data_IF_656066066782
#
_entry.id   IF_656066066782
#
_cell.length_a   1.000
_cell.length_b   1.000
_cell.length_c   1.000
_cell.angle_alpha   90.00
_cell.angle_beta   90.00
_cell.angle_gamma   90.00
#
_symmetry.space_group_name_H-M   'P 1'
#
loop_
_entity.id
_entity.type
_entity.pdbx_description
1 polymer ?
#
# COMPACT_ATOMS: atom_id res chain seq x y z
N UNK A 1 -69.70 45.11 84.90
CA UNK A 1 -68.18 44.67 84.53
C UNK A 1 -67.19 45.63 84.61
N UNK A 2 -66.37 46.16 85.39
CA UNK A 2 -66.02 47.44 85.87
C UNK A 2 -64.90 47.30 84.41
N UNK A 3 -64.30 48.64 83.85
CA UNK A 3 -63.82 49.19 82.57
C UNK A 3 -62.49 48.35 82.49
N UNK A 4 -61.91 48.12 83.75
CA UNK A 4 -60.41 47.54 83.50
C UNK A 4 -60.40 45.56 83.46
N UNK A 5 -61.79 45.41 84.25
CA UNK A 5 -61.57 43.60 84.02
C UNK A 5 -62.17 43.53 82.40
N UNK A 6 -62.84 44.46 81.23
CA UNK A 6 -62.97 44.40 79.67
C UNK A 6 -61.27 44.23 78.98
N UNK A 7 -60.91 45.89 79.94
CA UNK A 7 -58.79 45.94 78.98
C UNK A 7 -58.03 44.75 79.50
N UNK A 8 -57.99 44.37 80.81
CA UNK A 8 -57.26 43.02 80.58
C UNK A 8 -57.60 41.92 79.44
N UNK A 9 -59.09 41.76 79.08
CA UNK A 9 -59.28 40.50 78.62
C UNK A 9 -58.62 40.80 77.05
N UNK A 10 -58.75 42.39 77.04
CA UNK A 10 -58.31 42.37 75.45
C UNK A 10 -56.67 42.18 74.96
N UNK A 11 -56.40 42.61 76.55
CA UNK A 11 -55.02 42.58 77.04
C UNK A 11 -54.42 40.99 76.37
N UNK A 12 -54.86 40.06 76.94
CA UNK A 12 -54.95 38.45 76.83
C UNK A 12 -54.94 38.08 75.25
N UNK A 13 -55.76 38.78 74.82
CA UNK A 13 -56.74 38.44 73.44
C UNK A 13 -55.10 38.18 72.69
N UNK A 14 -54.97 39.74 72.78
CA UNK A 14 -53.81 40.24 72.22
C UNK A 14 -52.98 39.73 72.13
N UNK A 15 -52.23 39.42 72.98
CA UNK A 15 -51.05 38.46 73.75
C UNK A 15 -50.93 37.02 72.71
N UNK A 16 -52.46 36.41 72.89
CA UNK A 16 -52.33 34.87 72.59
C UNK A 16 -52.58 35.15 71.41
N UNK A 17 -53.12 35.82 70.02
CA UNK A 17 -52.75 36.58 69.05
C UNK A 17 -51.80 36.43 68.43
N UNK A 18 -51.15 36.86 69.56
CA UNK A 18 -49.25 37.73 69.02
C UNK A 18 -48.63 36.29 68.86
N UNK A 19 -49.03 35.49 70.15
CA UNK A 19 -48.22 34.12 69.96
C UNK A 19 -48.24 33.36 69.10
N UNK A 20 -49.93 32.94 68.78
CA UNK A 20 -50.28 32.29 67.06
C UNK A 20 -49.82 33.03 66.33
N UNK A 21 -48.98 33.56 66.11
CA UNK A 21 -49.19 34.13 64.83
C UNK A 21 -47.39 34.27 64.80
N UNK A 22 -46.77 34.35 65.65
CA UNK A 22 -45.72 34.17 66.43
C UNK A 22 -44.93 32.59 65.98
N UNK A 23 -46.13 31.54 66.34
CA UNK A 23 -45.74 30.06 66.20
C UNK A 23 -45.77 29.76 64.62
N UNK A 24 -47.17 30.15 64.05
CA UNK A 24 -47.46 30.30 62.90
C UNK A 24 -46.67 30.88 61.34
N UNK A 25 -45.97 31.78 62.05
CA UNK A 25 -44.58 32.11 61.18
C UNK A 25 -43.34 31.65 61.19
N UNK A 26 -43.44 31.13 62.27
CA UNK A 26 -42.30 30.28 62.73
C UNK A 26 -42.38 28.82 61.93
N UNK A 27 -43.05 27.91 62.25
CA UNK A 27 -43.86 27.10 61.20
C UNK A 27 -43.90 27.00 60.12
N UNK A 28 -44.36 28.34 59.24
CA UNK A 28 -44.50 28.20 57.86
C UNK A 28 -42.97 28.61 57.32
N UNK A 29 -41.96 29.46 58.17
CA UNK A 29 -40.55 29.87 57.56
C UNK A 29 -39.28 28.42 58.10
N UNK A 30 -39.51 28.22 59.02
CA UNK A 30 -39.22 26.31 58.93
C UNK A 30 -39.34 25.35 57.97
N UNK A 31 -40.89 24.93 56.91
CA UNK A 31 -41.30 24.20 56.09
C UNK A 31 -40.88 25.22 54.73
N UNK A 32 -41.13 26.43 54.87
CA UNK A 32 -40.66 26.79 53.36
C UNK A 32 -38.86 26.30 53.73
N UNK A 33 -38.18 26.74 54.23
CA UNK A 33 -36.79 26.48 54.31
C UNK A 33 -36.81 24.86 54.12
N UNK A 34 -37.19 23.96 55.23
CA UNK A 34 -36.61 22.68 54.80
C UNK A 34 -37.36 21.86 53.12
N UNK A 35 -38.13 22.49 52.59
CA UNK A 35 -38.64 22.41 51.11
C UNK A 35 -37.43 23.09 50.30
N UNK A 36 -37.37 24.36 50.58
CA UNK A 36 -36.04 25.17 49.54
C UNK A 36 -34.45 24.40 49.88
N UNK A 37 -34.60 23.93 51.18
CA UNK A 37 -32.70 22.67 51.33
C UNK A 37 -32.77 21.43 50.90
N UNK A 38 -34.24 20.79 50.45
CA UNK A 38 -34.87 19.73 49.93
C UNK A 38 -34.72 20.20 48.40
N UNK A 39 -34.98 20.42 48.00
CA UNK A 39 -34.77 21.35 46.21
C UNK A 39 -33.59 21.46 46.03
N UNK A 40 -32.98 22.38 46.61
CA UNK A 40 -31.74 22.49 46.68
C UNK A 40 -30.40 21.39 46.93
N UNK A 41 -30.66 20.22 47.61
CA UNK A 41 -29.80 19.05 47.73
C UNK A 41 -30.13 18.70 46.21
N UNK A 42 -31.38 18.24 45.91
CA UNK A 42 -31.83 17.23 45.01
C UNK A 42 -31.17 18.23 43.55
N UNK A 43 -31.36 19.22 43.20
CA UNK A 43 -30.52 20.38 41.76
C UNK A 43 -29.06 19.58 42.36
N UNK A 44 -28.48 19.74 43.60
CA UNK A 44 -27.14 19.96 43.71
C UNK A 44 -26.45 18.06 42.96
N UNK A 45 -27.74 17.70 43.62
CA UNK A 45 -27.13 16.37 43.49
C UNK A 45 -27.33 15.54 41.86
N UNK A 46 -28.70 16.28 40.84
CA UNK A 46 -28.56 16.21 39.72
C UNK A 46 -27.67 16.62 39.10
N UNK A 47 -27.06 17.96 39.64
CA UNK A 47 -25.91 18.95 39.16
C UNK A 47 -24.87 17.86 38.82
N UNK A 48 -24.26 17.24 40.03
CA UNK A 48 -23.18 16.46 39.85
C UNK A 48 -23.20 15.09 39.94
N UNK A 49 -24.13 14.40 39.42
CA UNK A 49 -24.34 13.40 38.75
C UNK A 49 -24.28 13.66 37.30
N UNK A 50 -24.86 14.79 36.67
CA UNK A 50 -25.12 15.15 35.11
C UNK A 50 -23.31 15.54 34.69
N UNK A 51 -22.61 16.26 35.84
CA UNK A 51 -21.04 16.11 35.44
C UNK A 51 -20.35 15.12 35.92
N UNK A 52 -20.53 14.37 36.57
CA UNK A 52 -19.51 12.73 36.63
C UNK A 52 -19.76 12.67 34.98
N UNK A 53 -21.28 11.92 34.60
CA UNK A 53 -21.53 11.67 33.52
C UNK A 53 -20.94 12.20 32.29
N UNK A 54 -20.79 13.96 32.27
CA UNK A 54 -20.25 14.13 31.09
C UNK A 54 -18.13 14.25 31.51
N UNK A 55 -17.92 14.06 32.28
CA UNK A 55 -16.42 13.52 32.82
C UNK A 55 -16.35 12.58 32.46
N UNK A 56 -17.28 11.52 32.72
CA UNK A 56 -17.02 9.88 32.22
C UNK A 56 -16.95 10.09 30.62
N UNK A 57 -17.95 10.59 30.04
CA UNK A 57 -18.32 10.50 28.84
C UNK A 57 -16.80 11.33 28.28
N UNK A 58 -16.01 12.13 28.30
CA UNK A 58 -15.37 13.15 27.87
C UNK A 58 -14.10 11.78 27.90
N UNK A 59 -14.25 11.23 29.06
CA UNK A 59 -13.02 10.02 29.06
C UNK A 59 -12.73 8.88 28.17
N UNK A 60 -14.41 8.76 27.89
CA UNK A 60 -14.37 7.82 26.59
C UNK A 60 -14.25 8.58 25.51
N UNK A 61 -14.69 9.19 25.20
CA UNK A 61 -14.19 10.06 24.08
C UNK A 61 -12.50 10.35 23.48
N UNK A 62 -12.15 10.50 24.59
CA UNK A 62 -10.79 11.12 24.73
C UNK A 62 -9.73 9.39 24.42
N UNK A 63 -10.07 8.48 25.03
CA UNK A 63 -9.72 7.03 24.60
C UNK A 63 -10.07 6.87 22.90
N UNK A 64 -11.41 7.22 22.71
CA UNK A 64 -11.89 6.65 21.73
C UNK A 64 -11.05 7.15 20.31
N UNK A 65 -11.05 9.02 20.75
CA UNK A 65 -9.47 9.77 19.75
C UNK A 65 -8.61 8.53 19.63
N UNK A 66 -7.32 8.43 20.96
CA UNK A 66 -6.25 7.77 20.59
C UNK A 66 -6.71 6.64 20.08
N UNK A 67 -7.10 5.99 20.56
CA UNK A 67 -7.44 4.73 19.65
C UNK A 67 -7.85 4.73 18.27
N UNK A 68 -8.69 5.65 17.95
CA UNK A 68 -8.71 6.17 16.35
C UNK A 68 -7.21 6.21 15.94
N UNK A 69 -6.41 7.39 16.47
CA UNK A 69 -5.07 7.95 15.80
C UNK A 69 -4.24 6.38 15.67
N UNK A 70 -4.58 5.24 17.19
CA UNK A 70 -3.65 4.03 16.73
C UNK A 70 -4.18 3.53 15.70
N UNK A 71 -5.41 3.33 15.15
CA UNK A 71 -5.72 2.62 14.06
C UNK A 71 -4.80 3.46 13.00
N UNK A 72 -5.17 4.76 12.70
CA UNK A 72 -4.57 5.47 11.46
C UNK A 72 -3.16 5.69 11.48
N UNK A 73 -2.41 5.18 12.58
CA UNK A 73 -1.08 4.72 12.49
C UNK A 73 -0.74 3.27 12.17
N UNK A 74 -1.14 2.93 12.91
CA UNK A 74 -1.55 0.67 12.28
C UNK A 74 -1.54 0.90 10.69
N UNK A 75 -2.31 1.34 9.91
CA UNK A 75 -2.64 1.74 8.52
C UNK A 75 -1.35 2.02 7.81
N UNK A 76 -0.98 3.17 8.46
CA UNK A 76 -0.19 4.04 7.90
C UNK A 76 1.18 2.81 7.93
N UNK A 77 1.42 2.09 8.50
CA UNK A 77 2.48 1.30 8.55
C UNK A 77 2.22 0.36 7.97
N UNK A 78 1.11 -0.15 8.11
CA UNK A 78 0.74 -1.48 7.12
C UNK A 78 0.96 -1.05 5.66
N UNK A 79 0.33 0.04 5.05
CA UNK A 79 1.01 0.53 4.06
C UNK A 79 2.34 0.41 3.16
N UNK A 80 3.18 1.15 4.31
CA UNK A 80 4.51 1.26 4.59
C UNK A 80 4.87 -0.24 3.73
N UNK A 81 4.76 -0.91 4.83
CA UNK A 81 5.03 -2.08 4.93
C UNK A 81 4.58 -3.24 3.93
N UNK A 82 3.54 -3.08 2.99
CA UNK A 82 3.01 -3.29 1.78
C UNK A 82 3.60 -2.54 0.14
N UNK A 83 4.02 -1.30 0.50
CA UNK A 83 4.50 -0.60 -0.34
C UNK A 83 6.40 -1.17 -0.13
N UNK A 84 7.16 -1.38 0.89
CA UNK A 84 8.36 -1.97 1.08
C UNK A 84 8.11 -3.40 0.13
N UNK A 85 7.37 -4.24 0.54
CA UNK A 85 7.12 -5.86 0.06
C UNK A 85 6.61 -5.88 -1.43
N UNK A 86 6.15 -4.78 -2.35
CA UNK A 86 6.09 -4.77 -3.38
C UNK A 86 7.11 -4.29 -3.87
N UNK A 87 8.25 -3.50 -3.23
CA UNK A 87 9.32 -2.76 -3.74
C UNK A 87 10.78 -3.85 -4.22
N UNK A 88 10.66 -4.59 -3.20
CA UNK A 88 11.08 -5.81 -3.10
C UNK A 88 11.12 -7.07 -4.22
N UNK A 89 9.90 -6.83 -4.14
CA UNK A 89 9.28 -8.15 -5.54
C UNK A 89 9.57 -7.40 -6.21
N UNK A 90 9.46 -6.17 -6.31
CA UNK A 90 9.90 -5.49 -7.95
C UNK A 90 10.98 -5.63 -7.91
N UNK A 91 12.09 -5.36 -7.21
CA UNK A 91 13.74 -4.93 -7.68
C UNK A 91 13.82 -6.50 -7.58
N UNK A 92 13.60 -7.72 -7.21
CA UNK A 92 13.46 -9.32 -7.74
C UNK A 92 13.41 -9.76 -9.20
N UNK A 93 12.62 -9.05 -9.46
CA UNK A 93 11.82 -9.11 -10.85
C UNK A 93 13.01 -8.41 -11.84
N UNK A 94 13.58 -6.93 -11.51
CA UNK A 94 14.57 -6.27 -12.29
C UNK A 94 15.76 -7.06 -12.26
N UNK A 95 16.51 -7.77 -11.09
CA UNK A 95 17.33 -8.05 -10.65
C UNK A 95 17.47 -10.19 -11.87
N UNK A 96 16.70 -10.30 -11.92
CA UNK A 96 16.66 -11.69 -12.73
C UNK A 96 15.91 -11.35 -13.95
N UNK A 97 15.72 -10.43 -14.48
CA UNK A 97 15.65 -9.69 -15.49
C UNK A 97 16.89 -9.40 -16.53
N UNK A 98 18.11 -8.49 -15.29
CA UNK A 98 19.02 -8.40 -16.29
C UNK A 98 19.80 -9.47 -16.20
N UNK A 99 20.29 -10.55 -15.29
CA UNK A 99 21.17 -11.76 -15.38
C UNK A 99 20.40 -12.46 -16.13
N UNK A 100 18.86 -12.57 -16.83
CA UNK A 100 18.64 -13.16 -17.63
C UNK A 100 18.96 -12.38 -19.30
N UNK A 101 19.16 -11.18 -19.21
CA UNK A 101 19.62 -10.40 -20.07
C UNK A 101 21.05 -10.41 -20.51
N UNK A 102 21.92 -10.32 -19.65
CA UNK A 102 23.21 -10.62 -19.69
C UNK A 102 23.45 -12.08 -20.50
N UNK A 103 22.74 -13.22 -19.89
CA UNK A 103 22.80 -14.21 -20.49
C UNK A 103 22.63 -14.38 -21.92
N UNK A 104 21.50 -13.81 -22.26
CA UNK A 104 20.89 -13.60 -23.51
C UNK A 104 21.62 -13.05 -24.80
N UNK A 105 22.51 -11.99 -23.90
CA UNK A 105 23.01 -10.88 -24.89
C UNK A 105 24.70 -11.92 -25.07
N UNK A 106 25.10 -12.62 -24.05
CA UNK A 106 26.30 -13.11 -24.05
C UNK A 106 26.47 -14.71 -24.91
N UNK A 107 25.36 -15.70 -24.77
CA UNK A 107 24.83 -16.63 -26.11
C UNK A 107 24.82 -16.37 -26.79
N UNK A 108 24.28 -15.21 -27.42
CA UNK A 108 23.70 -14.38 -28.90
C UNK A 108 24.86 -14.05 -29.61
N UNK A 109 25.85 -13.40 -28.72
CA UNK A 109 27.32 -12.82 -29.04
C UNK A 109 28.04 -14.34 -29.35
N UNK A 110 28.03 -15.20 -28.54
CA UNK A 110 28.45 -16.87 -28.81
C UNK A 110 28.18 -17.38 -29.91
N UNK A 111 26.84 -17.04 -29.91
CA UNK A 111 26.06 -18.00 -31.48
C UNK A 111 26.39 -17.29 -32.40
N UNK A 112 26.32 -15.47 -32.46
CA UNK A 112 27.02 -14.95 -33.73
C UNK A 112 28.65 -15.33 -33.81
N UNK A 113 29.44 -15.33 -33.45
CA UNK A 113 30.95 -15.42 -33.63
C UNK A 113 31.28 -17.54 -33.68
N UNK A 114 30.36 -18.11 -33.45
CA UNK A 114 30.14 -19.39 -33.80
C UNK A 114 29.90 -19.86 -35.48
N UNK A 115 29.10 -18.97 -35.63
CA UNK A 115 27.99 -19.09 -37.18
C UNK A 115 29.48 -18.36 -38.08
N UNK A 116 29.58 -17.17 -37.63
CA UNK A 116 30.99 -16.80 -38.47
C UNK A 116 31.93 -17.82 -38.26
N UNK A 117 32.31 -18.04 -37.54
CA UNK A 117 33.59 -19.37 -37.63
C UNK A 117 33.41 -20.64 -38.40
N UNK A 118 32.16 -21.11 -38.56
CA UNK A 118 31.63 -21.90 -38.98
C UNK A 118 31.52 -21.91 -40.22
N UNK A 119 31.26 -20.65 -40.77
CA UNK A 119 31.02 -19.71 -42.49
C UNK A 119 32.59 -20.45 -43.18
N UNK A 120 33.95 -20.11 -42.02
CA UNK A 120 34.98 -20.42 -42.90
C UNK A 120 35.81 -21.13 -42.75
N UNK A 121 34.65 -22.18 -41.59
CA UNK A 121 36.22 -23.34 -41.25
C UNK A 121 35.27 -24.68 -42.02
N UNK A 122 35.45 -25.35 -43.35
CA UNK A 122 35.25 -26.07 -43.86
C UNK A 122 35.19 -27.88 -43.00
N UNK A 123 36.16 -27.82 -42.32
CA UNK A 123 36.38 -28.73 -41.55
C UNK A 123 35.80 -28.91 -40.32
N UNK A 124 35.46 -28.33 -39.85
CA UNK A 124 34.89 -27.72 -38.30
C UNK A 124 32.99 -28.12 -38.40
N UNK A 125 32.81 -27.29 -39.33
CA UNK A 125 31.31 -26.75 -39.94
C UNK A 125 30.19 -27.15 -39.20
N UNK A 126 30.21 -28.28 -39.10
CA UNK A 126 29.15 -29.47 -38.86
C UNK A 126 28.58 -29.25 -37.19
N UNK A 127 30.53 -29.40 -36.78
CA UNK A 127 29.85 -29.01 -34.75
C UNK A 127 29.79 -27.76 -34.87
N UNK A 128 30.51 -26.75 -35.20
CA UNK A 128 30.36 -25.18 -34.88
C UNK A 128 29.09 -24.09 -35.56
N UNK A 129 28.26 -25.00 -36.55
CA UNK A 129 26.99 -24.91 -36.76
C UNK A 129 25.95 -25.23 -35.71
N UNK A 130 26.09 -26.59 -35.32
CA UNK A 130 25.20 -27.09 -34.44
C UNK A 130 25.49 -26.64 -33.17
N UNK A 131 26.81 -26.25 -32.48
CA UNK A 131 27.30 -25.19 -31.06
C UNK A 131 26.56 -24.01 -31.54
N UNK A 132 26.91 -23.08 -32.51
CA UNK A 132 26.09 -21.61 -32.85
C UNK A 132 24.93 -22.15 -32.68
N UNK A 133 23.53 -22.71 -33.01
CA UNK A 133 22.30 -23.55 -33.19
C UNK A 133 21.72 -23.20 -31.54
N UNK A 134 22.71 -24.32 -30.72
CA UNK A 134 22.55 -24.31 -29.20
C UNK A 134 22.64 -23.43 -28.55
N UNK A 135 23.63 -22.11 -28.57
CA UNK A 135 23.39 -21.04 -28.11
C UNK A 135 22.74 -20.09 -28.20
N UNK A 136 22.04 -20.26 -29.69
CA UNK A 136 21.07 -19.33 -30.50
C UNK A 136 19.77 -19.79 -29.76
N UNK A 137 19.54 -20.92 -29.43
CA UNK A 137 18.63 -21.71 -28.27
C UNK A 137 18.69 -21.33 -27.33
N UNK A 138 19.77 -20.99 -26.75
CA UNK A 138 19.62 -20.67 -25.09
C UNK A 138 19.25 -19.16 -25.28
N UNK A 139 20.10 -18.52 -26.26
CA UNK A 139 19.52 -17.02 -26.37
C UNK A 139 17.46 -16.82 -25.78
N UNK A 140 16.99 -17.94 -27.37
CA UNK A 140 15.67 -17.80 -27.19
C UNK A 140 14.99 -18.18 -25.95
N UNK A 141 15.33 -18.96 -24.92
CA UNK A 141 14.92 -19.67 -23.88
C UNK A 141 15.08 -18.22 -22.56
N UNK A 142 16.15 -18.21 -22.59
CA UNK A 142 16.64 -16.56 -22.00
C UNK A 142 15.42 -15.25 -22.05
N UNK A 143 15.44 -14.76 -23.64
CA UNK A 143 14.28 -13.86 -23.74
C UNK A 143 12.96 -14.41 -23.69
N UNK A 144 12.65 -16.07 -23.82
CA UNK A 144 11.60 -16.52 -23.12
C UNK A 144 10.89 -15.54 -21.82
N UNK A 145 12.36 -16.35 -21.11
CA UNK A 145 12.25 -16.07 -19.49
C UNK A 145 12.15 -14.92 -19.30
N UNK A 146 12.37 -13.62 -19.74
CA UNK A 146 12.35 -11.92 -19.91
C UNK A 146 10.65 -11.87 -19.84
N UNK A 147 10.37 -12.28 -20.93
CA UNK A 147 8.80 -12.36 -21.06
C UNK A 147 7.66 -12.93 -20.54
N UNK A 148 7.97 -14.19 -19.48
CA UNK A 148 7.63 -14.49 -18.73
C UNK A 148 7.67 -13.21 -17.29
N UNK A 149 8.88 -12.83 -17.09
CA UNK A 149 9.16 -11.81 -15.71
C UNK A 149 7.66 -10.44 -15.94
N UNK A 150 8.60 -10.06 -17.07
CA UNK A 150 7.30 -8.88 -17.69
C UNK A 150 6.04 -9.26 -17.67
N UNK A 151 5.33 -10.56 -17.99
CA UNK A 151 3.87 -10.81 -17.90
C UNK A 151 3.22 -10.95 -16.22
N UNK A 152 4.64 -11.40 -15.65
CA UNK A 152 3.89 -11.37 -14.45
C UNK A 152 4.18 -9.90 -13.75
N UNK A 153 4.99 -9.24 -13.90
CA UNK A 153 4.85 -7.53 -13.88
C UNK A 153 3.86 -7.14 -14.39
N UNK A 154 2.89 -7.84 -15.06
CA UNK A 154 1.85 -6.94 -15.82
C UNK A 154 2.13 -5.81 -16.79
N UNK A 155 3.39 -6.08 -17.25
CA UNK A 155 3.67 -6.01 -18.79
C UNK A 155 2.38 -5.86 -19.75
N UNK A 156 2.89 -5.03 -20.98
CA UNK A 156 1.82 -4.95 -21.79
C UNK A 156 2.14 -5.15 -23.22
N UNK A 157 1.65 -5.21 -24.38
CA UNK A 157 1.39 -5.50 -25.72
C UNK A 157 3.24 -4.81 -26.17
N UNK A 158 3.32 -3.66 -25.84
CA UNK A 158 4.36 -3.01 -26.00
C UNK A 158 5.50 -4.06 -25.95
N UNK A 159 5.76 -4.06 -24.64
CA UNK A 159 6.78 -5.00 -24.23
C UNK A 159 7.17 -6.33 -24.99
N UNK A 160 5.91 -6.78 -24.81
CA UNK A 160 5.56 -8.19 -25.74
C UNK A 160 6.04 -8.28 -27.04
N UNK A 161 5.94 -7.00 -27.92
CA UNK A 161 6.48 -6.83 -29.21
C UNK A 161 7.59 -6.81 -29.37
N UNK A 162 8.65 -6.38 -28.05
CA UNK A 162 10.53 -6.29 -28.14
C UNK A 162 10.49 -7.28 -27.64
N UNK A 163 10.36 -8.43 -26.73
CA UNK A 163 10.46 -9.56 -26.63
C UNK A 163 10.61 -10.37 -28.08
N UNK A 164 9.24 -10.22 -28.76
CA UNK A 164 8.52 -11.34 -29.87
C UNK A 164 9.88 -10.74 -30.56
N UNK A 165 10.57 -9.36 -31.00
CA UNK A 165 11.26 -9.54 -31.94
C UNK A 165 12.71 -9.39 -31.65
N UNK A 166 13.07 -9.73 -30.30
CA UNK A 166 14.31 -10.47 -30.04
C UNK A 166 14.50 -11.59 -29.84
N UNK A 167 13.44 -12.62 -29.87
CA UNK A 167 13.26 -13.74 -30.02
C UNK A 167 13.20 -14.79 -31.21
N UNK A 168 12.46 -13.74 -32.16
CA UNK A 168 12.49 -13.95 -33.64
C UNK A 168 13.68 -13.95 -34.44
N UNK A 169 14.76 -12.98 -33.66
CA UNK A 169 15.91 -12.48 -34.17
C UNK A 169 17.28 -13.82 -33.51
N UNK A 170 16.55 -14.29 -32.52
CA UNK A 170 17.56 -15.56 -31.66
C UNK A 170 17.16 -16.77 -32.80
N UNK A 171 15.92 -17.22 -32.99
CA UNK A 171 15.21 -18.09 -33.86
C UNK A 171 15.97 -17.61 -35.31
N UNK A 172 16.32 -16.99 -35.63
CA UNK A 172 16.61 -16.99 -37.20
C UNK A 172 18.03 -16.94 -36.77
N UNK A 173 18.85 -16.79 -36.22
CA UNK A 173 20.42 -17.12 -35.75
C UNK A 173 20.54 -18.32 -36.02
N UNK A 174 19.40 -18.88 -35.36
CA UNK A 174 19.62 -20.75 -34.82
C UNK A 174 19.38 -21.52 -35.81
N UNK A 175 18.75 -20.92 -37.12
CA UNK A 175 18.17 -21.52 -38.68
C UNK A 175 19.35 -21.30 -39.48
N UNK A 176 20.08 -20.14 -39.10
CA UNK A 176 21.61 -20.09 -39.88
C UNK A 176 22.23 -20.40 -40.00
N UNK A 177 22.68 -20.80 -38.63
CA UNK A 177 23.59 -21.86 -38.15
C UNK A 177 23.33 -22.88 -38.73
N UNK A 178 22.27 -23.55 -38.37
CA UNK A 178 21.84 -24.72 -39.51
C UNK A 178 22.00 -24.88 -40.32
N UNK A 179 21.86 -24.04 -41.23
CA UNK A 179 21.56 -23.40 -42.52
C UNK A 179 23.20 -24.02 -43.17
N UNK A 180 24.35 -23.49 -42.53
CA UNK A 180 25.73 -23.56 -42.81
C UNK A 180 25.86 -24.84 -43.14
N UNK A 181 25.57 -26.06 -42.35
CA UNK A 181 26.03 -27.44 -41.77
C UNK A 181 25.63 -27.93 -44.42
N UNK A 182 25.23 -27.18 -44.56
CA UNK A 182 25.10 -27.60 -46.05
C UNK A 182 26.33 -26.71 -47.02
N UNK A 183 26.71 -25.80 -46.17
CA UNK A 183 27.82 -24.97 -47.21
C UNK A 183 27.56 -23.30 -46.94
N UNK A 184 29.12 -22.98 -46.87
CA UNK A 184 29.02 -21.69 -46.76
C UNK A 184 28.08 -20.39 -47.76
N UNK A 185 27.79 -19.63 -46.62
CA UNK A 185 26.52 -17.99 -46.74
C UNK A 185 27.44 -17.30 -47.34
N UNK A 186 28.10 -16.60 -48.95
CA UNK A 186 28.26 -15.40 -49.01
C UNK A 186 27.54 -14.03 -48.19
N UNK A 187 26.52 -14.43 -48.13
CA UNK A 187 25.75 -13.05 -47.27
C UNK A 187 25.81 -12.81 -46.16
N UNK A 188 26.28 -14.07 -45.27
CA UNK A 188 26.12 -14.28 -43.81
C UNK A 188 26.19 -13.46 -43.05
N UNK A 189 27.77 -12.29 -43.47
CA UNK A 189 27.41 -10.79 -42.97
C UNK A 189 26.74 -9.50 -42.73
N UNK A 190 25.85 -9.80 -43.92
CA UNK A 190 24.98 -8.52 -44.13
C UNK A 190 23.78 -8.92 -43.39
N UNK A 191 23.84 -10.03 -43.16
CA UNK A 191 22.19 -11.05 -42.11
C UNK A 191 22.66 -10.74 -40.72
N UNK A 192 23.83 -11.37 -40.28
CA UNK A 192 24.43 -11.32 -38.93
C UNK A 192 24.43 -9.61 -38.54
N UNK A 193 24.89 -8.35 -39.21
CA UNK A 193 24.96 -7.06 -38.62
C UNK A 193 23.18 -7.13 -38.30
N UNK A 194 22.33 -7.70 -39.54
CA UNK A 194 20.82 -6.96 -39.18
C UNK A 194 20.27 -7.29 -38.09
N UNK A 195 20.50 -8.73 -38.22
CA UNK A 195 20.08 -9.65 -37.01
C UNK A 195 20.43 -9.21 -35.07
N UNK A 196 21.70 -9.07 -35.26
CA UNK A 196 22.58 -7.79 -34.27
C UNK A 196 22.04 -6.69 -33.45
N UNK A 197 21.69 -6.06 -34.45
CA UNK A 197 20.87 -4.81 -34.19
C UNK A 197 19.76 -5.21 -33.99
N UNK A 198 18.97 -6.06 -34.56
CA UNK A 198 17.23 -6.51 -34.30
C UNK A 198 17.21 -6.99 -32.77
N UNK A 199 18.38 -7.78 -32.61
CA UNK A 199 18.42 -8.46 -31.15
C UNK A 199 18.45 -7.47 -30.08
N UNK A 200 19.55 -6.60 -29.77
CA UNK A 200 20.02 -6.03 -29.00
C UNK A 200 19.25 -4.23 -28.86
N UNK A 201 18.71 -4.29 -30.08
CA UNK A 201 17.52 -2.66 -29.85
C UNK A 201 16.35 -3.39 -29.36
N UNK A 202 15.91 -4.60 -29.51
CA UNK A 202 14.90 -5.02 -29.17
C UNK A 202 15.13 -5.24 -27.43
N UNK A 203 16.24 -6.16 -26.97
CA UNK A 203 16.05 -6.64 -25.58
C UNK A 203 16.58 -5.24 -25.09
N UNK A 204 17.20 -4.22 -25.50
CA UNK A 204 17.11 -2.82 -24.75
C UNK A 204 16.14 -2.33 -24.52
N UNK A 205 15.26 -2.56 -25.34
CA UNK A 205 13.88 -1.75 -25.35
C UNK A 205 13.00 -2.75 -24.18
N UNK A 206 13.30 -3.71 -24.10
CA UNK A 206 12.30 -4.66 -23.45
C UNK A 206 12.80 -4.80 -21.75
N UNK A 207 13.95 -4.24 -21.70
CA UNK A 207 14.88 -4.32 -20.43
C UNK A 207 14.37 -2.91 -19.56
N UNK A 208 14.72 -1.87 -20.90
CA UNK A 208 14.49 -0.40 -20.26
C UNK A 208 12.77 -0.46 -19.79
N UNK A 209 11.97 -1.23 -20.48
CA UNK A 209 10.38 -1.24 -20.16
C UNK A 209 10.26 -2.17 -18.64
N UNK A 210 11.17 -3.08 -18.58
CA UNK A 210 11.32 -4.00 -17.15
C UNK A 210 11.51 -2.82 -15.81
N UNK A 211 12.55 -2.17 -16.31
CA UNK A 211 13.36 -0.99 -15.14
C UNK A 211 12.03 0.03 -15.24
N UNK A 212 11.46 0.65 -16.30
CA UNK A 212 9.93 1.60 -15.66
C UNK A 212 9.25 1.08 -15.16
N UNK A 213 8.66 -0.08 -15.76
CA UNK A 213 7.90 -0.72 -14.84
C UNK A 213 7.65 -0.95 -13.30
N UNK A 214 9.12 -1.51 -12.73
CA UNK A 214 9.56 -1.50 -11.38
C UNK A 214 9.46 -0.60 -10.80
N UNK A 215 9.99 0.41 -11.48
CA UNK A 215 9.48 1.72 -10.79
C UNK A 215 8.42 2.54 -10.25
N UNK A 216 7.70 2.41 -11.61
CA UNK A 216 6.07 2.72 -11.26
C UNK A 216 5.05 2.26 -10.15
N UNK A 217 5.50 1.15 -10.24
CA UNK A 217 5.19 0.13 -8.82
C UNK A 217 5.41 0.44 -7.69
N UNK A 218 6.66 0.90 -7.41
CA UNK A 218 7.63 1.03 -6.43
C UNK A 218 6.81 2.36 -5.36
N UNK A 219 6.70 3.44 -6.58
CA UNK A 219 5.85 4.39 -6.34
C UNK A 219 4.53 4.68 -6.39
N UNK A 220 3.76 3.69 -6.71
CA UNK A 220 2.15 4.23 -6.61
C UNK A 220 1.81 3.19 -5.15
#
# INVERSE_FOLDING_TARGET
>A
MTQEARRSRYLIIIAVALVVILVATNIAWYASYLSLQSKYNEEERRLTNMTSYAIASAKLLNSTVKLLKAYQNLTSYLNATLHAAMAERSLQAVNSSLELNLIAVKTFDVAVNLTVEANVSPFARYELSRAASQAANMTVEAVKAIGFIGAEMGANSTFQGYVSQAEGAAENLSAIAESLQNGPDPGLQGQLTQLTTTFLESLLRAEQYIIALARSQSTS
#
